data_IF_144869291231
#
_entry.id   IF_144869291231
#
_cell.length_a   1.000
_cell.length_b   1.000
_cell.length_c   1.000
_cell.angle_alpha   90.00
_cell.angle_beta   90.00
_cell.angle_gamma   90.00
#
_symmetry.space_group_name_H-M   'P 1'
#
loop_
_entity.id
_entity.type
_entity.pdbx_description
1 polymer ?
#
# COMPACT_ATOMS: atom_id res chain seq x y z
N UNK A 1 18.58 -18.47 -4.70
CA UNK A 1 19.02 -17.32 -5.52
C UNK A 1 19.38 -16.39 -4.63
N UNK A 2 20.12 -15.09 -4.89
CA UNK A 2 20.72 -14.02 -4.23
C UNK A 2 20.05 -12.57 -4.26
N UNK A 3 18.91 -12.18 -4.07
CA UNK A 3 18.77 -10.83 -4.12
C UNK A 3 19.10 -9.86 -3.59
N UNK A 4 19.48 -8.68 -4.18
CA UNK A 4 20.28 -7.46 -4.03
C UNK A 4 19.05 -6.84 -4.00
N UNK A 5 17.96 -6.33 -2.93
CA UNK A 5 16.70 -5.18 -2.83
C UNK A 5 17.01 -3.84 -2.65
N UNK A 6 16.91 -2.75 -3.50
CA UNK A 6 17.84 -1.45 -2.99
C UNK A 6 16.02 -0.68 -2.88
N UNK A 7 16.13 0.35 -1.29
CA UNK A 7 15.29 1.05 -1.24
C UNK A 7 15.90 2.31 -0.60
N UNK A 8 15.74 3.44 -0.72
CA UNK A 8 15.76 5.11 -0.35
C UNK A 8 15.97 4.69 0.95
N UNK A 9 15.06 4.27 1.55
CA UNK A 9 14.93 4.40 3.19
C UNK A 9 14.33 3.34 3.84
N UNK A 10 15.01 2.82 4.95
CA UNK A 10 14.45 1.46 5.32
C UNK A 10 14.95 1.31 7.19
N UNK A 11 13.39 2.11 7.50
CA UNK A 11 13.72 1.94 9.06
C UNK A 11 13.61 0.87 10.26
N UNK A 12 14.16 -0.08 9.77
CA UNK A 12 14.31 -1.39 11.00
C UNK A 12 14.95 -0.85 12.30
N UNK A 13 14.34 -0.80 13.18
CA UNK A 13 14.56 -0.29 14.70
C UNK A 13 14.80 1.34 15.11
N UNK A 14 14.86 1.84 13.91
CA UNK A 14 14.62 3.48 14.16
C UNK A 14 13.23 3.79 14.51
N UNK A 15 12.86 3.70 15.63
CA UNK A 15 11.57 4.19 15.50
C UNK A 15 11.84 6.05 16.15
N UNK A 16 10.39 6.72 15.46
CA UNK A 16 10.48 7.89 15.79
C UNK A 16 10.63 9.17 14.88
N UNK A 17 9.41 9.71 14.54
CA UNK A 17 9.39 11.15 13.97
C UNK A 17 9.74 11.99 15.23
N UNK A 18 10.12 13.48 14.98
CA UNK A 18 9.91 14.08 16.23
C UNK A 18 8.92 14.08 17.32
N UNK A 19 7.76 13.44 16.91
CA UNK A 19 6.52 13.35 17.80
C UNK A 19 6.73 11.77 18.23
N UNK A 20 7.85 11.31 18.26
CA UNK A 20 8.00 9.61 18.62
C UNK A 20 6.95 7.92 17.84
N UNK A 21 6.54 8.79 16.93
CA UNK A 21 5.98 7.66 15.37
C UNK A 21 6.63 7.11 14.64
N UNK A 22 6.67 5.58 14.59
CA UNK A 22 7.09 4.85 13.61
C UNK A 22 6.43 5.24 12.40
N UNK A 23 7.33 5.97 11.93
CA UNK A 23 7.64 6.28 9.95
C UNK A 23 7.66 5.44 9.13
N UNK A 24 7.38 4.61 8.99
CA UNK A 24 7.15 3.21 7.61
C UNK A 24 6.81 3.91 6.39
N UNK A 25 7.47 4.62 5.66
CA UNK A 25 6.84 5.27 4.38
C UNK A 25 6.08 3.80 3.86
N UNK A 26 5.69 3.70 2.88
CA UNK A 26 4.98 2.56 2.10
C UNK A 26 5.83 1.77 1.58
N UNK A 27 6.82 2.52 0.78
CA UNK A 27 8.04 1.89 0.27
C UNK A 27 9.13 1.00 1.18
N UNK A 28 8.40 1.28 2.11
CA UNK A 28 9.78 0.68 3.61
C UNK A 28 8.40 -0.62 3.90
N UNK A 29 7.31 -0.59 3.95
CA UNK A 29 6.59 -1.40 4.69
C UNK A 29 6.63 -3.11 3.56
N UNK A 30 6.58 -2.32 2.10
CA UNK A 30 6.38 -3.30 1.25
C UNK A 30 8.03 -3.66 1.11
N UNK A 31 8.97 -3.01 0.86
CA UNK A 31 10.57 -3.79 1.14
C UNK A 31 10.50 -4.72 1.77
N UNK A 32 10.40 -4.37 3.24
CA UNK A 32 10.26 -5.34 4.68
C UNK A 32 9.57 -6.81 4.06
N UNK A 33 7.95 -6.67 3.90
CA UNK A 33 7.35 -7.85 3.66
C UNK A 33 7.80 -8.33 2.45
N UNK A 34 7.87 -8.01 0.97
CA UNK A 34 8.71 -8.91 0.27
C UNK A 34 9.47 -9.17 0.24
N UNK A 35 11.10 -8.84 1.17
CA UNK A 35 11.85 -9.38 1.77
C UNK A 35 12.00 -10.68 2.36
N UNK A 36 11.14 -10.49 3.21
CA UNK A 36 10.23 -11.61 4.48
C UNK A 36 9.78 -13.26 3.48
N UNK A 37 8.67 -12.36 2.28
CA UNK A 37 8.49 -13.45 2.01
C UNK A 37 9.58 -14.38 0.65
N UNK A 38 10.27 -13.67 -0.27
CA UNK A 38 11.07 -14.28 -0.86
C UNK A 38 11.92 -14.94 -0.23
N UNK A 39 12.34 -14.70 1.37
CA UNK A 39 12.98 -15.50 2.37
C UNK A 39 12.38 -16.98 2.48
N UNK A 40 11.31 -16.77 2.86
CA UNK A 40 10.16 -18.15 3.17
C UNK A 40 10.26 -18.84 1.65
N UNK A 41 10.48 -18.17 1.07
CA UNK A 41 10.54 -19.25 -1.10
C UNK A 41 11.97 -19.37 -1.09
N UNK A 42 12.69 -19.88 0.33
CA UNK A 42 13.86 -20.30 -0.16
C UNK A 42 15.63 -19.17 -0.59
N UNK A 43 15.01 -18.00 -1.24
CA UNK A 43 16.16 -16.59 -1.30
C UNK A 43 16.60 -15.79 -0.38
N UNK A 44 17.70 -15.84 -0.45
CA UNK A 44 18.87 -15.28 0.26
C UNK A 44 18.47 -13.65 -0.33
N UNK A 45 18.23 -12.57 0.63
CA UNK A 45 17.76 -11.10 0.61
C UNK A 45 18.80 -10.30 1.37
N UNK A 46 19.34 -9.33 0.34
CA UNK A 46 20.52 -7.92 1.09
C UNK A 46 19.27 -6.61 0.68
N UNK A 47 19.28 -6.15 1.93
CA UNK A 47 18.87 -4.74 1.49
C UNK A 47 19.58 -3.97 1.72
N UNK A 48 19.98 -3.04 0.68
CA UNK A 48 20.43 -1.68 0.23
C UNK A 48 19.96 -0.55 0.58
N UNK A 49 20.25 0.18 1.45
CA UNK A 49 19.19 1.20 1.73
C UNK A 49 20.48 2.64 2.29
N UNK A 50 20.34 3.94 2.14
CA UNK A 50 20.86 4.99 3.22
C UNK A 50 20.99 4.87 4.96
N UNK A 51 22.41 4.83 5.39
CA UNK A 51 22.40 5.65 6.16
C UNK A 51 21.71 7.06 6.46
N UNK A 52 21.13 7.09 7.57
CA UNK A 52 20.42 8.59 7.98
C UNK A 52 20.72 9.02 8.79
N UNK A 53 21.33 7.92 10.19
CA UNK A 53 22.04 8.50 11.54
C UNK A 53 23.27 8.03 11.66
N UNK A 54 24.53 8.51 12.17
CA UNK A 54 26.05 7.93 12.49
C UNK A 54 25.92 6.77 13.28
N UNK A 55 24.69 6.73 14.69
CA UNK A 55 24.83 6.04 15.84
C UNK A 55 24.18 4.54 14.69
N UNK A 56 23.67 4.43 13.91
CA UNK A 56 22.81 3.25 13.36
C UNK A 56 24.07 2.23 12.36
N UNK A 57 24.00 1.01 12.86
CA UNK A 57 24.99 -0.01 12.61
C UNK A 57 24.93 0.41 10.94
N UNK A 58 25.71 -0.04 10.23
CA UNK A 58 26.18 -0.08 8.72
C UNK A 58 25.75 -1.44 8.26
N UNK A 59 25.63 -2.72 9.24
CA UNK A 59 25.01 -4.25 8.84
C UNK A 59 24.61 -4.43 10.09
N UNK A 60 23.41 -5.05 9.50
CA UNK A 60 22.56 -5.95 10.31
C UNK A 60 21.86 -7.06 9.91
N UNK A 61 21.38 -8.22 10.81
CA UNK A 61 20.80 -9.22 10.15
C UNK A 61 19.66 -9.49 10.92
N UNK A 62 18.19 -9.54 10.60
CA UNK A 62 17.37 -9.45 10.97
C UNK A 62 15.95 -10.20 10.35
N UNK A 63 15.43 -10.81 11.08
CA UNK A 63 14.78 -11.90 10.37
C UNK A 63 15.02 -12.81 9.17
N UNK A 64 16.51 -13.01 8.62
CA UNK A 64 17.19 -13.98 7.96
C UNK A 64 17.44 -12.57 6.57
N UNK A 65 17.01 -11.37 6.60
CA UNK A 65 16.96 -10.31 5.92
C UNK A 65 18.85 -9.77 6.20
N UNK A 66 19.43 -10.05 5.04
CA UNK A 66 20.65 -9.20 5.38
C UNK A 66 20.61 -7.45 5.33
N UNK A 67 20.42 -6.89 5.92
CA UNK A 67 21.01 -5.04 6.33
C UNK A 67 21.69 -4.43 5.81
N UNK A 68 22.44 -3.50 4.80
CA UNK A 68 23.06 -2.85 4.45
C UNK A 68 23.20 -1.49 4.38
N UNK A 69 23.57 -0.54 5.35
CA UNK A 69 23.36 0.45 4.87
C UNK A 69 24.74 1.76 4.93
N UNK A 70 24.71 2.09 3.49
CA UNK A 70 25.40 2.76 2.77
C UNK A 70 25.74 4.05 3.06
N UNK A 71 26.89 4.91 3.34
CA UNK A 71 27.01 6.36 4.05
C UNK A 71 27.01 7.26 3.05
N UNK A 72 26.91 8.36 3.04
CA UNK A 72 26.81 9.25 2.35
C UNK A 72 28.48 10.15 2.52
N UNK A 73 29.07 10.55 1.89
CA UNK A 73 28.65 10.73 0.06
C UNK A 73 28.88 9.65 -0.70
N UNK A 74 29.52 8.55 -0.46
CA UNK A 74 30.21 7.43 -1.26
C UNK A 74 29.29 6.44 -1.59
N UNK A 75 27.90 6.41 -1.12
CA UNK A 75 26.61 5.54 -1.40
C UNK A 75 26.57 4.63 -3.04
N UNK A 76 27.04 5.27 -3.77
CA UNK A 76 27.03 4.05 -5.10
C UNK A 76 28.94 3.40 -4.97
N UNK A 77 29.50 4.19 -4.85
CA UNK A 77 31.11 3.66 -4.69
C UNK A 77 30.94 2.82 -3.59
N UNK A 78 30.28 2.83 -2.46
CA UNK A 78 30.69 1.48 -1.44
C UNK A 78 29.75 0.39 -2.23
N UNK A 79 28.22 0.75 -2.52
CA UNK A 79 27.49 -0.26 -3.08
C UNK A 79 28.40 -0.91 -3.66
N UNK A 80 29.07 -0.68 -4.86
CA UNK A 80 30.12 -1.27 -6.20
C UNK A 80 31.14 -2.43 -5.39
N UNK A 81 31.59 -1.70 -4.51
CA UNK A 81 32.93 -2.70 -3.62
C UNK A 81 32.39 -3.33 -2.86
N UNK A 82 30.87 -3.21 -2.10
CA UNK A 82 30.53 -4.42 -1.52
C UNK A 82 30.23 -5.69 -2.60
N UNK A 83 29.15 -5.10 -3.52
CA UNK A 83 28.89 -6.09 -4.92
C UNK A 83 30.01 -6.55 -4.90
N UNK A 84 31.36 -6.18 -5.60
CA UNK A 84 32.22 -6.81 -5.84
C UNK A 84 33.20 -8.08 -4.58
N UNK A 85 33.21 -7.68 -3.33
CA UNK A 85 33.53 -8.14 -2.50
C UNK A 85 32.80 -8.56 -1.67
N UNK A 86 31.82 -8.11 -0.78
CA UNK A 86 31.02 -9.17 -0.10
C UNK A 86 29.92 -9.86 -0.38
N UNK A 87 29.42 -9.40 -1.25
CA UNK A 87 28.15 -9.42 -1.72
C UNK A 87 27.55 -10.27 -3.24
N UNK A 88 29.54 -10.69 -3.85
CA UNK A 88 30.01 -11.19 -5.11
C UNK A 88 28.53 -11.99 -5.62
N UNK A 89 27.75 -13.09 -4.53
CA UNK A 89 26.42 -13.67 -4.66
C UNK A 89 25.44 -13.63 -5.22
N UNK A 90 25.26 -11.64 -5.44
CA UNK A 90 23.98 -11.25 -6.07
C UNK A 90 24.06 -11.68 -7.38
N UNK A 91 22.94 -12.25 -7.87
CA UNK A 91 22.16 -12.93 -8.92
C UNK A 91 20.99 -11.83 -9.66
N UNK A 92 20.38 -10.76 -8.70
CA UNK A 92 19.65 -10.24 -9.33
C UNK A 92 19.57 -9.21 -8.52
N UNK A 93 18.83 -7.97 -8.84
CA UNK A 93 18.02 -6.77 -8.21
C UNK A 93 16.87 -6.53 -8.65
N UNK A 94 16.63 -6.02 -7.07
CA UNK A 94 14.96 -5.50 -7.26
C UNK A 94 15.45 -4.14 -6.23
N UNK A 95 14.50 -3.14 -7.09
CA UNK A 95 14.54 -1.84 -7.06
C UNK A 95 13.13 -0.94 -6.47
N UNK A 96 13.22 -0.35 -5.27
CA UNK A 96 11.74 -0.24 -4.93
C UNK A 96 12.07 1.86 -5.23
N UNK A 97 11.29 1.91 -6.06
CA UNK A 97 11.29 3.51 -6.38
C UNK A 97 12.64 3.79 -7.25
N UNK A 98 13.04 5.14 -6.95
CA UNK A 98 14.37 5.19 -7.47
C UNK A 98 15.37 6.24 -6.82
N UNK A 99 15.98 5.06 -5.90
CA UNK A 99 17.26 5.99 -4.82
C UNK A 99 18.03 6.04 -6.03
N UNK A 100 19.08 7.40 -5.74
CA UNK A 100 20.04 7.85 -6.52
C UNK A 100 21.05 7.14 -6.33
N UNK A 101 21.58 5.70 -5.90
CA UNK A 101 22.55 5.32 -5.62
C UNK A 101 22.20 3.79 -6.69
N UNK A 102 21.37 3.29 -6.76
CA UNK A 102 20.48 2.71 -7.59
C UNK A 102 21.03 2.42 -8.81
N UNK A 103 20.93 3.36 -9.20
CA UNK A 103 21.95 4.01 -10.96
C UNK A 103 23.28 3.09 -10.96
N UNK A 104 24.09 2.77 -9.90
CA UNK A 104 25.54 2.22 -10.21
C UNK A 104 25.05 0.25 -9.75
N UNK A 105 24.58 0.06 -9.50
CA UNK A 105 23.86 -0.88 -9.24
C UNK A 105 23.40 -1.99 -10.47
N UNK A 106 22.32 -1.07 -11.54
CA UNK A 106 21.87 -0.98 -12.58
C UNK A 106 22.89 -1.46 -14.00
N UNK A 107 24.10 -0.42 -13.58
CA UNK A 107 24.80 -0.22 -14.49
C UNK A 107 26.23 -1.73 -14.39
N UNK A 108 26.25 -2.07 -12.86
CA UNK A 108 27.07 -3.24 -12.60
C UNK A 108 25.61 -4.55 -12.87
N UNK A 109 24.64 -4.68 -12.86
CA UNK A 109 23.71 -5.60 -13.05
C UNK A 109 24.33 -5.89 -14.53
N UNK A 110 23.59 -4.69 -15.37
CA UNK A 110 24.01 -4.91 -17.00
C UNK A 110 25.23 -5.44 -17.25
N UNK A 111 26.91 -4.93 -16.75
CA UNK A 111 28.01 -5.67 -17.06
C UNK A 111 28.04 -6.93 -16.67
N UNK A 112 27.25 -7.15 -15.98
CA UNK A 112 27.08 -9.13 -15.35
C UNK A 112 26.52 -9.65 -16.17
N UNK A 113 25.44 -9.16 -16.91
CA UNK A 113 24.01 -9.75 -17.16
C UNK A 113 23.27 -10.14 -16.00
N UNK A 114 23.21 -9.57 -15.44
CA UNK A 114 22.43 -9.82 -14.44
C UNK A 114 20.75 -9.18 -14.16
N UNK A 115 19.34 -9.58 -14.39
CA UNK A 115 18.64 -8.99 -13.83
C UNK A 115 17.75 -8.03 -13.20
N UNK A 116 17.61 -6.88 -13.98
CA UNK A 116 17.07 -5.93 -12.93
C UNK A 116 15.38 -5.42 -12.93
N UNK A 117 14.74 -5.54 -12.09
CA UNK A 117 13.24 -5.04 -11.73
C UNK A 117 13.48 -4.07 -10.95
N UNK A 118 12.70 -3.19 -11.70
CA UNK A 118 12.37 -1.86 -10.71
C UNK A 118 10.69 -1.76 -10.66
N UNK A 119 10.19 -1.79 -9.58
CA UNK A 119 8.96 -1.73 -9.18
C UNK A 119 8.83 -0.09 -8.74
N UNK A 120 7.67 0.28 -9.50
CA UNK A 120 7.11 1.68 -9.84
C UNK A 120 6.21 2.48 -8.81
N UNK A 121 6.31 3.22 -7.87
CA UNK A 121 6.36 3.61 -6.65
C UNK A 121 5.20 4.70 -6.58
N UNK A 122 5.39 5.44 -8.19
CA UNK A 122 4.12 6.58 -8.16
C UNK A 122 3.92 7.41 -9.13
N UNK A 123 3.85 8.31 -9.52
CA UNK A 123 3.79 8.95 -10.58
C UNK A 123 4.57 8.88 -11.86
N UNK A 124 4.47 8.33 -12.80
CA UNK A 124 5.34 8.81 -14.02
C UNK A 124 6.27 10.11 -14.13
N UNK A 125 5.86 11.06 -13.48
CA UNK A 125 7.07 12.34 -13.94
C UNK A 125 7.90 12.04 -13.60
N UNK A 126 8.81 11.40 -12.55
CA UNK A 126 9.94 10.87 -12.75
C UNK A 126 10.61 10.49 -13.41
N UNK A 127 9.61 9.76 -14.24
CA UNK A 127 10.46 9.68 -15.58
C UNK A 127 10.38 9.51 -17.19
N UNK A 128 10.67 11.23 -16.90
CA UNK A 128 10.51 12.14 -18.09
C UNK A 128 11.61 11.81 -18.75
N UNK A 129 11.43 10.68 -19.81
CA UNK A 129 12.20 9.99 -20.66
C UNK A 129 13.22 10.59 -21.41
N UNK A 130 14.11 11.49 -21.01
CA UNK A 130 15.09 12.37 -21.82
C UNK A 130 15.39 13.27 -21.30
N UNK A 131 14.65 13.98 -20.30
CA UNK A 131 15.26 15.51 -19.15
C UNK A 131 16.30 15.00 -17.87
N UNK A 132 16.53 13.92 -18.20
CA UNK A 132 17.88 13.71 -17.26
C UNK A 132 18.71 12.38 -17.19
N UNK A 133 19.76 12.55 -16.79
CA UNK A 133 20.80 11.28 -17.28
C UNK A 133 20.32 9.66 -16.07
N UNK A 134 19.49 9.94 -14.88
CA UNK A 134 18.97 9.13 -14.24
C UNK A 134 17.82 8.35 -14.75
N UNK A 135 16.74 8.99 -15.29
CA UNK A 135 16.13 8.80 -16.08
C UNK A 135 16.07 7.50 -17.29
N UNK A 136 16.99 8.00 -17.41
CA UNK A 136 17.88 7.19 -18.97
C UNK A 136 18.38 5.67 -18.30
N UNK A 137 19.28 5.96 -17.30
CA UNK A 137 19.38 4.34 -16.57
C UNK A 137 18.30 3.73 -16.08
N UNK A 138 17.58 4.32 -15.40
CA UNK A 138 16.32 3.93 -14.79
C UNK A 138 15.40 3.38 -15.92
N UNK A 139 15.34 3.42 -17.46
CA UNK A 139 14.52 3.38 -18.53
C UNK A 139 15.27 1.91 -19.14
N UNK A 140 16.39 1.53 -18.71
CA UNK A 140 17.40 0.82 -18.97
C UNK A 140 16.99 -1.27 -18.30
N UNK A 141 15.70 -0.86 -17.18
CA UNK A 141 15.81 -2.26 -16.57
C UNK A 141 15.56 -3.34 -17.20
N UNK A 142 15.34 -4.31 -16.81
CA UNK A 142 14.98 -5.94 -17.77
C UNK A 142 13.71 -5.62 -17.54
N UNK A 143 13.07 -5.23 -15.91
CA UNK A 143 11.47 -5.81 -15.96
C UNK A 143 11.13 -4.40 -15.04
N UNK A 144 9.67 -4.04 -15.30
CA UNK A 144 9.42 -3.39 -13.77
C UNK A 144 7.60 -3.61 -13.45
N UNK A 145 7.94 -3.42 -12.58
CA UNK A 145 6.42 -3.84 -12.38
C UNK A 145 5.80 -2.37 -11.36
N UNK A 146 4.32 -2.30 -12.33
CA UNK A 146 3.26 -1.69 -11.62
C UNK A 146 2.61 -1.59 -10.65
N UNK A 147 2.17 -1.13 -9.88
CA UNK A 147 0.77 -1.87 -8.52
C UNK A 147 -0.41 -1.74 -9.15
N UNK A 148 -0.70 -0.81 -9.94
CA UNK A 148 -2.19 -0.90 -11.07
C UNK A 148 -2.18 -0.66 -12.36
N UNK A 149 -2.96 -0.17 -13.11
CA UNK A 149 -3.35 -0.35 -14.21
C UNK A 149 -2.73 0.69 -14.80
N UNK A 150 -3.13 2.14 -13.90
CA UNK A 150 -2.99 3.88 -13.98
C UNK A 150 -1.42 3.68 -13.94
N UNK A 151 -0.51 3.12 -13.40
CA UNK A 151 0.81 3.49 -12.96
C UNK A 151 0.98 2.78 -14.18
N UNK A 152 1.05 1.73 -14.70
CA UNK A 152 1.50 0.70 -15.82
C UNK A 152 1.07 1.93 -16.90
N UNK A 153 0.38 2.57 -17.20
CA UNK A 153 -0.39 3.02 -18.68
C UNK A 153 0.83 4.29 -18.60
N UNK A 154 0.48 5.26 -17.36
CA UNK A 154 0.88 6.60 -17.09
C UNK A 154 3.18 6.26 -17.16
N UNK A 155 3.31 5.24 -17.15
CA UNK A 155 5.09 4.55 -17.64
C UNK A 155 4.93 4.30 -19.33
N UNK A 156 3.93 3.49 -19.55
CA UNK A 156 3.80 3.45 -20.92
C UNK A 156 3.98 4.75 -21.79
N UNK A 157 2.88 5.90 -21.56
CA UNK A 157 2.85 6.98 -22.26
C UNK A 157 3.54 8.20 -21.88
N UNK A 158 4.03 8.35 -20.85
CA UNK A 158 5.15 9.35 -20.36
C UNK A 158 6.34 9.39 -20.47
N UNK A 159 6.65 8.00 -19.62
CA UNK A 159 7.75 6.97 -19.10
C UNK A 159 8.66 6.33 -20.44
N UNK A 160 7.50 6.17 -21.48
CA UNK A 160 8.31 5.63 -23.08
C UNK A 160 9.03 4.10 -22.73
N UNK A 161 8.21 3.47 -21.58
CA UNK A 161 8.86 2.06 -21.47
C UNK A 161 7.77 0.99 -21.97
N UNK A 162 8.68 0.37 -22.88
CA UNK A 162 7.57 -0.63 -23.66
C UNK A 162 6.96 -1.59 -22.48
N UNK A 163 5.61 -1.55 -23.23
CA UNK A 163 4.45 -2.59 -22.88
C UNK A 163 4.84 -3.84 -21.92
N UNK A 164 5.30 -5.15 -23.02
CA UNK A 164 6.00 -5.95 -22.32
C UNK A 164 7.02 -6.17 -21.60
N UNK A 165 7.78 -4.88 -20.98
CA UNK A 165 8.42 -4.80 -19.41
C UNK A 165 8.15 -4.69 -18.71
N UNK A 166 6.56 -4.58 -18.61
CA UNK A 166 5.48 -4.18 -17.33
C UNK A 166 4.60 -5.09 -16.73
N UNK A 167 4.90 -5.36 -15.86
CA UNK A 167 3.80 -6.28 -14.89
C UNK A 167 3.20 -5.61 -14.28
N UNK A 168 2.04 -5.72 -14.48
CA UNK A 168 0.86 -5.01 -13.34
C UNK A 168 0.78 -6.23 -12.17
N UNK A 169 1.56 -5.63 -11.03
CA UNK A 169 1.18 -6.61 -9.58
C UNK A 169 0.97 -6.27 -8.58
N UNK A 170 0.07 -6.24 -7.63
CA UNK A 170 -0.49 -5.80 -6.76
C UNK A 170 0.46 -5.99 -5.21
N UNK A 171 0.33 -4.91 -4.61
CA UNK A 171 0.85 -4.58 -3.19
C UNK A 171 0.12 -6.85 -2.60
N UNK A 172 1.08 -7.22 -2.11
CA UNK A 172 0.93 -8.38 -0.82
C UNK A 172 0.41 -7.73 0.35
N UNK A 173 -0.78 -8.27 1.18
CA UNK A 173 -1.08 -8.65 2.19
C UNK A 173 -1.32 -9.62 2.78
N UNK A 174 -1.76 -9.41 4.87
CA UNK A 174 -1.25 -10.86 5.40
C UNK A 174 -2.66 -11.17 5.34
N UNK A 175 -3.33 -12.32 4.13
CA UNK A 175 -4.57 -12.53 4.83
C UNK A 175 -4.75 -13.32 5.99
N UNK A 176 -3.82 -13.94 6.41
CA UNK A 176 -3.75 -15.28 7.47
C UNK A 176 -4.10 -13.98 8.69
N UNK A 177 -3.82 -12.42 8.81
CA UNK A 177 -3.53 -11.39 9.46
C UNK A 177 -5.02 -10.96 9.28
N UNK A 178 -5.21 -10.26 8.73
CA UNK A 178 -6.35 -9.81 8.30
C UNK A 178 -7.80 -10.81 7.82
N UNK A 179 -8.60 -10.97 8.48
CA UNK A 179 -9.87 -11.79 9.03
C UNK A 179 -11.01 -11.06 8.97
N UNK A 180 -11.93 -11.57 8.14
CA UNK A 180 -13.64 -11.74 8.83
C UNK A 180 -13.53 -11.82 10.21
N UNK A 181 -14.31 -10.85 10.94
CA UNK A 181 -14.83 -11.93 12.26
C UNK A 181 -15.81 -12.42 12.04
N UNK A 182 -15.77 -13.30 12.98
CA UNK A 182 -17.38 -14.04 13.56
C UNK A 182 -18.49 -12.46 14.05
N UNK A 183 -19.77 -12.66 13.92
CA UNK A 183 -20.68 -11.99 14.76
C UNK A 183 -20.50 -11.83 16.00
N UNK A 184 -20.59 -12.67 16.45
CA UNK A 184 -20.34 -12.41 18.36
C UNK A 184 -18.64 -11.94 18.10
N UNK A 185 -18.34 -12.26 17.86
CA UNK A 185 -16.20 -11.25 17.76
C UNK A 185 -16.56 -9.75 17.23
N UNK A 186 -17.52 -9.53 16.20
CA UNK A 186 -17.78 -7.94 16.41
C UNK A 186 -18.58 -7.40 17.33
N UNK A 187 -19.59 -8.13 18.09
CA UNK A 187 -20.21 -7.24 18.73
C UNK A 187 -19.25 -7.16 20.17
N UNK A 188 -18.85 -8.42 20.21
CA UNK A 188 -17.75 -8.36 21.18
C UNK A 188 -17.05 -6.63 21.21
N UNK A 189 -16.29 -6.90 20.15
CA UNK A 189 -14.93 -5.70 19.97
C UNK A 189 -16.12 -4.18 20.05
N UNK A 190 -17.25 -4.46 19.43
CA UNK A 190 -17.84 -3.16 19.28
C UNK A 190 -18.62 -2.73 20.76
N UNK A 191 -19.09 -3.77 21.63
CA UNK A 191 -18.94 -3.67 23.13
C UNK A 191 -18.39 -2.80 23.83
N UNK A 192 -17.02 -3.54 23.56
CA UNK A 192 -15.80 -3.04 24.24
C UNK A 192 -15.14 -1.65 24.49
N UNK A 193 -15.73 -1.16 22.75
CA UNK A 193 -15.71 0.38 22.96
C UNK A 193 -16.75 1.24 23.04
N UNK A 194 -18.12 0.55 23.56
CA UNK A 194 -19.35 1.22 23.93
C UNK A 194 -19.82 1.72 22.52
N UNK A 195 -20.01 0.59 21.91
CA UNK A 195 -20.88 0.99 20.55
C UNK A 195 -22.00 -0.06 20.77
N UNK A 196 -23.36 0.49 19.79
CA UNK A 196 -24.24 -1.00 20.01
C UNK A 196 -23.59 -2.33 19.42
N UNK A 197 -23.93 -3.17 19.81
CA UNK A 197 -24.01 -4.41 18.82
C UNK A 197 -24.23 -4.66 17.39
N UNK A 198 -25.59 -3.63 17.59
CA UNK A 198 -26.24 -3.41 16.34
C UNK A 198 -26.39 -2.37 15.45
N UNK A 199 -25.26 -1.22 15.94
CA UNK A 199 -25.14 0.01 15.30
C UNK A 199 -24.18 0.02 13.82
N UNK A 200 -24.86 0.78 13.06
CA UNK A 200 -24.13 0.50 11.51
C UNK A 200 -22.89 1.33 11.46
N UNK A 201 -21.68 0.76 11.42
CA UNK A 201 -20.30 1.52 11.16
C UNK A 201 -19.83 1.34 10.26
N UNK A 202 -19.47 2.63 9.81
CA UNK A 202 -18.52 3.08 8.83
C UNK A 202 -16.98 3.30 9.49
N UNK A 203 -16.12 3.11 8.68
CA UNK A 203 -14.54 2.78 9.27
C UNK A 203 -13.84 3.61 7.66
N UNK A 204 -13.36 4.77 8.34
CA UNK A 204 -11.91 5.42 7.72
C UNK A 204 -10.58 5.21 8.32
N UNK A 205 -10.09 4.86 7.48
CA UNK A 205 -8.74 4.27 8.32
C UNK A 205 -7.33 5.17 7.15
N UNK A 206 -6.96 6.25 7.26
CA UNK A 206 -5.77 6.64 6.61
C UNK A 206 -5.00 7.44 7.50
N UNK A 207 -3.77 7.95 6.76
CA UNK A 207 -3.09 9.42 7.84
C UNK A 207 -4.37 10.52 7.46
N UNK A 208 -4.27 11.26 8.28
CA UNK A 208 -5.04 12.28 8.10
C UNK A 208 -4.36 13.45 7.28
N UNK A 209 -4.70 13.82 6.29
CA UNK A 209 -3.86 14.61 5.28
C UNK A 209 -4.80 14.60 4.33
N UNK A 210 -5.03 15.74 3.51
CA UNK A 210 -6.01 16.36 2.43
C UNK A 210 -6.00 15.07 1.66
N UNK A 211 -4.59 14.88 1.12
CA UNK A 211 -4.95 13.81 -0.02
C UNK A 211 -5.57 12.84 0.25
N UNK A 212 -5.65 12.28 1.48
CA UNK A 212 -6.35 11.22 1.75
C UNK A 212 -8.00 11.81 2.38
N UNK A 213 -8.64 12.83 1.11
CA UNK A 213 -10.05 13.09 1.48
C UNK A 213 -10.93 13.86 2.92
N UNK A 214 -9.87 14.24 3.79
CA UNK A 214 -10.62 14.42 5.32
C UNK A 214 -11.59 15.43 5.05
N UNK A 215 -11.22 16.44 4.16
CA UNK A 215 -12.20 17.41 3.17
C UNK A 215 -13.65 16.67 2.80
N UNK A 216 -13.49 15.72 2.23
CA UNK A 216 -14.80 15.34 1.76
C UNK A 216 -15.16 14.29 3.05
N UNK A 217 -14.36 13.43 4.11
CA UNK A 217 -15.17 13.13 5.10
C UNK A 217 -15.89 13.90 6.20
N UNK A 218 -15.46 15.16 6.11
CA UNK A 218 -15.77 16.03 7.20
C UNK A 218 -17.12 16.53 6.56
N UNK A 219 -17.50 16.60 5.39
CA UNK A 219 -18.70 17.05 4.76
C UNK A 219 -19.94 15.67 5.12
N UNK A 220 -19.66 14.75 4.06
CA UNK A 220 -20.06 13.64 3.86
C UNK A 220 -20.92 13.14 5.11
N UNK A 221 -19.79 13.05 6.68
CA UNK A 221 -20.00 12.36 7.85
C UNK A 221 -21.94 13.01 8.45
N UNK A 222 -21.57 14.36 8.72
CA UNK A 222 -23.09 14.95 8.50
C UNK A 222 -24.22 14.44 8.26
N UNK A 223 -24.12 14.65 6.88
CA UNK A 223 -25.12 13.87 5.95
C UNK A 223 -25.31 12.49 6.20
N UNK A 224 -24.79 11.62 6.27
CA UNK A 224 -25.10 10.37 7.39
C UNK A 224 -25.80 10.30 8.03
N UNK A 225 -25.28 11.02 9.25
CA UNK A 225 -26.03 11.23 10.51
C UNK A 225 -27.07 11.84 10.54
N UNK A 226 -27.39 12.40 10.00
CA UNK A 226 -28.67 13.34 9.63
C UNK A 226 -29.85 12.48 8.53
N UNK A 227 -29.48 11.73 8.20
CA UNK A 227 -30.05 10.54 7.68
C UNK A 227 -30.25 9.47 8.33
N UNK A 228 -29.46 8.97 9.22
CA UNK A 228 -29.34 7.94 10.72
C UNK A 228 -29.00 8.37 11.08
N UNK A 229 -29.17 8.54 12.15
CA UNK A 229 -28.68 8.85 13.78
C UNK A 229 -28.19 7.42 14.43
N UNK A 230 -28.44 6.55 14.04
CA UNK A 230 -27.99 5.22 14.69
C UNK A 230 -26.72 4.67 14.05
N UNK A 231 -26.22 5.43 13.13
CA UNK A 231 -24.91 5.45 12.17
C UNK A 231 -23.86 5.88 13.70
N UNK A 232 -22.37 5.19 13.25
CA UNK A 232 -21.60 5.76 13.81
C UNK A 232 -20.43 5.93 12.73
N UNK A 233 -19.14 6.76 13.06
CA UNK A 233 -18.06 7.02 12.32
C UNK A 233 -16.96 6.49 13.10
N UNK A 234 -15.80 5.57 12.62
CA UNK A 234 -14.72 4.92 13.22
C UNK A 234 -13.57 5.85 12.20
N UNK A 235 -12.79 6.61 13.01
CA UNK A 235 -11.44 7.38 12.30
C UNK A 235 -10.60 6.89 12.73
N UNK A 236 -10.09 5.98 11.70
CA UNK A 236 -8.38 5.95 12.31
C UNK A 236 -7.04 6.43 11.67
N UNK A 237 -6.27 7.17 12.17
CA UNK A 237 -5.07 7.31 11.98
C UNK A 237 -4.57 8.82 12.87
N UNK A 238 -3.77 9.03 12.19
CA UNK A 238 -2.85 10.60 13.26
C UNK A 238 -3.04 11.05 11.73
N UNK A 239 -2.21 12.75 12.24
CA UNK A 239 -1.70 13.42 11.25
C UNK A 239 -1.81 15.28 11.56
N UNK A 240 -2.40 16.27 10.64
CA UNK A 240 -1.97 17.42 10.81
C UNK A 240 -2.94 17.29 11.87
N UNK A 241 -2.31 18.39 13.13
CA UNK A 241 -3.27 18.92 14.35
C UNK A 241 -4.58 19.68 13.77
N UNK A 242 -4.72 20.59 12.71
CA UNK A 242 -5.52 21.03 12.40
C UNK A 242 -7.19 20.03 11.48
N UNK A 243 -5.94 19.42 11.02
CA UNK A 243 -7.18 18.76 10.32
C UNK A 243 -8.07 17.42 11.38
N UNK A 244 -6.80 16.99 12.08
CA UNK A 244 -7.72 16.57 13.70
C UNK A 244 -8.39 17.06 14.39
N UNK A 245 -8.08 18.47 14.69
CA UNK A 245 -9.00 19.75 15.64
C UNK A 245 -10.44 19.35 15.12
N UNK A 246 -10.53 19.83 13.49
CA UNK A 246 -11.95 19.43 12.53
C UNK A 246 -12.53 18.53 12.71
N UNK A 247 -12.00 17.60 12.98
CA UNK A 247 -12.61 15.72 12.88
C UNK A 247 -13.56 15.84 14.40
N UNK A 248 -12.58 16.40 15.26
CA UNK A 248 -13.12 16.32 16.61
C UNK A 248 -14.37 17.46 17.28
N UNK A 249 -14.09 18.56 16.32
CA UNK A 249 -15.73 19.49 15.84
C UNK A 249 -16.34 18.65 15.34
N UNK A 250 -16.42 18.00 14.27
CA UNK A 250 -17.29 17.56 13.67
C UNK A 250 -17.62 16.31 14.48
N UNK A 251 -17.15 16.03 15.31
CA UNK A 251 -17.75 14.68 16.45
C UNK A 251 -18.82 14.70 17.37
N UNK A 252 -18.14 16.48 17.59
CA UNK A 252 -19.17 17.38 18.42
C UNK A 252 -20.70 17.51 18.12
N UNK A 253 -20.47 18.44 17.27
CA UNK A 253 -21.72 18.38 15.96
C UNK A 253 -22.95 17.48 15.80
N UNK A 254 -22.15 16.21 15.60
CA UNK A 254 -22.97 14.91 15.57
C UNK A 254 -23.08 14.05 16.44
N UNK A 255 -23.22 14.56 18.18
CA UNK A 255 -23.73 13.97 18.95
C UNK A 255 -22.69 12.68 19.14
N UNK A 256 -21.36 13.08 18.79
CA UNK A 256 -20.36 12.03 19.08
C UNK A 256 -20.52 10.69 18.89
N UNK A 257 -21.15 10.49 17.45
CA UNK A 257 -21.58 9.63 16.63
C UNK A 257 -19.92 9.35 15.75
N UNK A 258 -19.26 10.17 15.88
CA UNK A 258 -17.70 9.85 14.90
C UNK A 258 -16.81 9.43 16.24
N UNK A 259 -15.83 8.97 16.36
CA UNK A 259 -14.71 8.81 17.19
C UNK A 259 -13.92 8.25 16.55
N UNK A 260 -12.59 9.66 17.09
CA UNK A 260 -11.83 9.94 16.27
C UNK A 260 -10.49 9.55 17.02
N UNK A 261 -10.00 7.81 16.58
CA UNK A 261 -9.28 7.30 17.26
C UNK A 261 -7.64 7.78 17.59
N UNK A 262 -7.03 8.47 16.34
CA UNK A 262 -6.08 8.70 15.92
C UNK A 262 -5.16 7.78 15.84
N UNK A 263 -3.83 7.58 15.81
CA UNK A 263 -2.51 6.25 15.35
C UNK A 263 -2.99 5.42 16.01
N UNK A 264 -3.25 4.12 15.50
CA UNK A 264 -3.10 3.12 15.94
C UNK A 264 -2.09 2.43 16.01
N UNK A 265 -1.72 1.57 16.74
CA UNK A 265 -0.45 0.16 16.26
C UNK A 265 -1.13 -0.46 15.29
N UNK A 266 -2.49 -0.96 15.69
CA UNK A 266 -2.96 -2.20 15.13
C UNK A 266 -4.42 -2.10 14.57
N UNK A 267 -4.76 -1.67 13.29
CA UNK A 267 -5.80 -1.23 12.71
C UNK A 267 -7.31 -2.55 12.98
N UNK A 268 -6.61 -3.55 12.65
CA UNK A 268 -7.77 -4.92 12.30
C UNK A 268 -9.14 -4.87 13.03
N UNK A 269 -9.02 -4.39 14.41
CA UNK A 269 -10.33 -5.09 15.50
C UNK A 269 -11.23 -3.57 14.85
N UNK A 270 -10.77 -2.59 13.89
CA UNK A 270 -11.84 -1.14 13.55
C UNK A 270 -12.17 -1.73 12.13
N UNK A 271 -11.97 -2.09 11.42
CA UNK A 271 -11.83 -2.78 10.38
C UNK A 271 -12.78 -4.07 11.02
N UNK A 272 -13.01 -4.96 11.81
CA UNK A 272 -13.72 -5.78 11.86
C UNK A 272 -14.87 -5.50 12.78
N UNK A 273 -14.80 -3.90 13.63
CA UNK A 273 -15.98 -3.27 13.82
C UNK A 273 -16.95 -2.98 12.92
N UNK A 274 -16.90 -3.10 11.72
CA UNK A 274 -16.85 -1.83 10.47
C UNK A 274 -18.14 -3.12 9.98
N UNK A 275 -18.79 -1.77 9.16
CA UNK A 275 -19.69 -2.62 8.22
C UNK A 275 -19.51 -1.87 6.70
N UNK A 276 -19.24 -0.53 6.53
CA UNK A 276 -18.93 -0.34 5.17
C UNK A 276 -17.12 0.24 5.46
N UNK A 277 -16.74 0.14 4.56
CA UNK A 277 -14.63 1.11 4.40
C UNK A 277 -15.48 2.56 3.49
N UNK A 278 -15.18 3.74 3.95
CA UNK A 278 -15.22 4.69 3.01
C UNK A 278 -13.62 5.25 3.04
N UNK A 279 -13.60 5.70 1.94
CA UNK A 279 -12.14 6.02 1.18
C UNK A 279 -12.18 7.08 0.34
N UNK A 280 -12.08 8.64 0.59
CA UNK A 280 -12.62 9.59 -0.02
C UNK A 280 -11.21 10.28 -0.36
N UNK A 281 -9.79 9.21 -0.96
CA UNK A 281 -8.67 9.82 -1.14
C UNK A 281 -8.72 10.58 -2.50
N UNK A 282 -7.63 11.37 -2.85
CA UNK A 282 -7.89 11.89 -4.21
C UNK A 282 -6.51 11.55 -5.09
N UNK A 283 -5.98 10.75 -4.33
CA UNK A 283 -4.88 10.25 -5.40
C UNK A 283 -4.18 8.46 -4.29
N UNK A 284 -3.93 7.73 -4.92
CA UNK A 284 -3.27 6.47 -4.53
C UNK A 284 -2.83 5.87 -5.49
N UNK A 285 -1.63 5.07 -5.59
CA UNK A 285 -0.62 4.03 -6.09
C UNK A 285 -1.60 2.49 -6.03
N UNK A 286 -1.83 2.17 -4.85
CA UNK A 286 -2.65 0.85 -4.29
C UNK A 286 -2.57 1.13 -3.11
N UNK A 287 -4.39 1.37 -2.52
CA UNK A 287 -4.20 1.99 -1.06
C UNK A 287 -4.85 0.70 0.23
N UNK A 288 -3.20 0.24 0.57
CA UNK A 288 -3.00 -0.75 1.77
C UNK A 288 -4.14 -0.55 2.63
N UNK A 289 -4.81 0.28 2.99
CA UNK A 289 -5.89 0.06 3.96
C UNK A 289 -7.14 -0.27 3.57
N UNK A 290 -7.27 -0.04 1.61
CA UNK A 290 -8.18 -0.54 1.23
C UNK A 290 -8.30 -2.37 0.92
N UNK A 291 -6.83 -2.68 0.75
CA UNK A 291 -6.63 -4.06 0.82
C UNK A 291 -6.99 -4.94 2.22
N UNK A 292 -6.65 -3.96 3.23
CA UNK A 292 -6.97 -4.27 4.94
C UNK A 292 -8.20 -4.53 4.94
N UNK A 293 -9.44 -3.83 4.57
CA UNK A 293 -10.86 -3.19 4.90
C UNK A 293 -11.27 -4.63 3.83
N UNK A 294 -11.13 -4.48 2.83
CA UNK A 294 -11.40 -5.66 1.69
C UNK A 294 -11.03 -6.91 2.57
N UNK A 295 -10.10 -7.43 2.61
CA UNK A 295 -9.69 -8.79 3.57
C UNK A 295 -10.56 -9.11 5.02
N UNK A 296 -10.88 -8.05 5.36
CA UNK A 296 -11.40 -7.70 6.73
C UNK A 296 -12.58 -8.03 6.28
N UNK A 297 -13.79 -8.40 5.78
CA UNK A 297 -14.78 -8.31 4.54
C UNK A 297 -15.78 -7.22 4.67
N UNK A 298 -15.02 -6.21 4.18
CA UNK A 298 -15.84 -4.95 4.60
C UNK A 298 -15.84 -4.04 2.62
N UNK A 299 -17.55 -4.15 2.16
CA UNK A 299 -17.67 -3.47 1.39
C UNK A 299 -17.14 -2.19 0.92
N UNK A 300 -16.31 -1.01 0.14
CA UNK A 300 -16.11 -0.39 0.30
C UNK A 300 -16.46 0.94 -0.76
N UNK A 301 -16.69 2.11 -0.27
CA UNK A 301 -17.04 3.53 -1.26
C UNK A 301 -15.94 4.07 -1.04
N UNK A 302 -15.73 3.90 -2.36
CA UNK A 302 -14.02 4.91 -2.65
C UNK A 302 -14.60 5.93 -3.74
N UNK A 303 -13.48 6.79 -3.72
CA UNK A 303 -13.49 8.06 -5.40
C UNK A 303 -13.00 6.83 -6.56
N UNK A 304 -13.22 7.62 -7.11
CA UNK A 304 -12.78 7.09 -8.52
C UNK A 304 -11.95 7.36 -9.40
N UNK A 305 -10.47 6.60 -8.80
CA UNK A 305 -9.26 7.01 -8.80
C UNK A 305 -8.84 5.56 -9.07
N UNK A 306 -7.57 5.65 -9.92
CA UNK A 306 -6.68 4.44 -10.81
C UNK A 306 -6.16 3.65 -10.03
N UNK A 307 -6.02 3.80 -7.93
CA UNK A 307 -5.60 3.09 -7.08
C UNK A 307 -6.61 2.27 -6.70
N UNK A 308 -7.76 2.97 -6.77
CA UNK A 308 -8.73 2.14 -6.38
C UNK A 308 -9.83 0.85 -7.33
N UNK A 309 -9.54 1.48 -8.61
CA UNK A 309 -10.67 0.92 -9.80
C UNK A 309 -10.59 -0.23 -9.84
N UNK A 310 -8.99 -0.64 -9.78
CA UNK A 310 -8.19 -2.47 -9.90
C UNK A 310 -9.12 -2.97 -9.10
N UNK A 311 -9.40 -2.75 -7.47
CA UNK A 311 -10.24 -3.51 -6.85
C UNK A 311 -11.40 -3.00 -6.45
N UNK A 312 -12.13 -2.14 -6.56
CA UNK A 312 -13.83 -1.61 -6.53
C UNK A 312 -14.45 -1.52 -7.66
N UNK A 313 -15.44 -2.93 -7.74
CA UNK A 313 -16.35 -3.05 -8.72
C UNK A 313 -17.89 -2.98 -8.18
N UNK A 314 -18.25 -1.57 -9.04
CA UNK A 314 -19.67 -1.10 -8.58
C UNK A 314 -20.72 -2.23 -8.62
N UNK A 315 -21.53 -2.37 -7.27
CA UNK A 315 -22.44 -3.35 -6.99
C UNK A 315 -21.78 -4.94 -6.54
N UNK A 316 -20.43 -5.13 -6.67
CA UNK A 316 -19.90 -5.83 -6.67
C UNK A 316 -19.11 -6.31 -5.47
N UNK A 317 -18.23 -5.09 -5.35
CA UNK A 317 -17.08 -5.48 -3.89
C UNK A 317 -17.19 -4.19 -3.41
N UNK A 318 -18.28 -3.15 -3.96
CA UNK A 318 -18.49 -1.63 -3.24
C UNK A 318 -18.80 -0.88 -4.31
N UNK A 319 -18.58 0.38 -3.90
CA UNK A 319 -18.57 1.66 -4.69
C UNK A 319 -17.75 2.66 -5.24
N UNK A 320 -17.84 3.14 -6.28
CA UNK A 320 -16.69 4.33 -7.01
C UNK A 320 -17.62 5.63 -7.08
N UNK A 321 -17.59 6.64 -6.39
CA UNK A 321 -18.05 7.77 -6.78
C UNK A 321 -17.01 9.41 -6.78
N UNK A 322 -17.55 9.86 -8.06
CA UNK A 322 -17.01 10.88 -8.14
C UNK A 322 -15.75 11.99 -7.43
N UNK A 323 -14.51 11.91 -6.90
CA UNK A 323 -13.45 12.80 -6.09
C UNK A 323 -14.08 13.93 -5.79
N UNK A 324 -14.17 14.16 -4.43
CA UNK A 324 -14.96 14.99 -3.63
C UNK A 324 -16.27 15.25 -3.77
N UNK A 325 -16.94 14.67 -3.99
CA UNK A 325 -18.47 14.34 -3.93
C UNK A 325 -19.11 13.83 -2.55
N UNK A 326 -18.72 14.81 -1.75
CA UNK A 326 -19.82 14.19 -0.79
C UNK A 326 -20.61 13.45 -0.49
N UNK A 327 -21.60 14.47 -1.59
CA UNK A 327 -23.05 13.52 -1.39
C UNK A 327 -23.16 12.35 -2.36
N UNK A 328 -22.60 12.10 -2.92
CA UNK A 328 -22.36 10.71 -3.44
C UNK A 328 -21.48 9.57 -2.97
N UNK A 329 -21.00 10.03 -1.92
CA UNK A 329 -20.24 9.45 -1.15
C UNK A 329 -21.19 8.82 0.49
N UNK A 330 -22.30 9.83 0.40
CA UNK A 330 -22.60 9.91 1.69
C UNK A 330 -24.50 8.82 1.25
N UNK A 331 -24.86 8.95 -0.14
CA UNK A 331 -25.99 8.85 -0.66
C UNK A 331 -25.65 7.01 -1.00
N UNK A 332 -24.24 6.32 -1.13
CA UNK A 332 -23.73 4.96 -1.53
C UNK A 332 -22.98 4.46 -0.01
N UNK A 333 -22.95 5.14 1.03
CA UNK A 333 -22.27 4.88 2.15
C UNK A 333 -23.92 4.26 2.98
N UNK A 334 -24.95 5.17 3.29
CA UNK A 334 -26.80 4.60 3.16
C UNK A 334 -27.05 3.75 2.50
N UNK A 335 -26.55 3.84 1.50
CA UNK A 335 -27.02 2.87 0.66
C UNK A 335 -26.81 1.46 1.10
N UNK A 336 -25.50 0.97 1.32
CA UNK A 336 -24.58 -0.02 1.97
C UNK A 336 -25.11 -0.36 3.53
N UNK A 337 -25.02 0.68 3.83
CA UNK A 337 -25.67 0.37 5.59
C UNK A 337 -27.14 0.28 5.73
N UNK A 338 -28.07 0.30 4.48
CA UNK A 338 -29.41 0.25 5.06
C UNK A 338 -29.93 -1.86 4.49
N UNK A 339 -28.33 -2.19 3.65
CA UNK A 339 -28.71 -3.44 2.74
C UNK A 339 -27.95 -4.34 3.60
N UNK A 340 -27.90 -5.10 4.59
CA UNK A 340 -27.71 -6.37 5.07
C UNK A 340 -27.11 -7.85 3.99
N UNK A 341 -27.91 -7.74 3.28
CA UNK A 341 -27.78 -8.88 1.98
C UNK A 341 -26.70 -8.48 1.22
N UNK A 342 -27.02 -6.98 0.94
CA UNK A 342 -25.89 -6.41 -0.36
C UNK A 342 -24.44 -6.29 0.23
N UNK A 343 -24.49 -6.18 1.72
CA UNK A 343 -22.78 -5.41 2.51
C UNK A 343 -22.17 -7.01 2.77
N UNK A 344 -23.18 -7.95 2.95
CA UNK A 344 -22.43 -9.69 2.98
C UNK A 344 -21.90 -9.93 1.56
N UNK A 345 -22.85 -10.40 0.48
CA UNK A 345 -21.93 -10.57 -0.52
C UNK A 345 -20.89 -9.51 -1.76
N UNK A 346 -20.84 -8.65 -1.00
CA UNK A 346 -20.04 -7.48 -1.84
C UNK A 346 -18.71 -7.71 -0.46
N UNK A 347 -18.91 -8.18 0.63
CA UNK A 347 -17.73 -7.97 1.28
C UNK A 347 -17.10 -9.74 1.18
N UNK A 348 -17.71 -10.47 1.06
CA UNK A 348 -17.86 -12.12 0.33
C UNK A 348 -16.82 -12.17 -0.91
N UNK A 349 -17.24 -11.25 -1.59
CA UNK A 349 -16.41 -10.60 -2.67
C UNK A 349 -15.17 -10.08 -2.71
N UNK A 350 -15.38 -9.07 -2.14
CA UNK A 350 -13.75 -8.64 -1.67
C UNK A 350 -12.74 -9.30 -0.86
N UNK A 351 -13.22 -10.12 -0.18
CA UNK A 351 -12.26 -11.05 0.72
C UNK A 351 -11.69 -12.35 -0.21
N UNK A 352 -12.89 -12.65 -1.31
CA UNK A 352 -12.01 -13.76 -2.62
C UNK A 352 -11.29 -12.76 -3.51
N UNK A 353 -11.63 -11.50 -3.79
CA UNK A 353 -10.53 -11.04 -5.18
C UNK A 353 -9.16 -10.72 -4.34
N UNK A 354 -9.21 -10.23 -3.19
CA UNK A 354 -7.96 -9.61 -1.80
C UNK A 354 -7.11 -10.88 -2.15
N UNK A 355 -7.54 -12.40 -1.65
CA UNK A 355 -7.35 -13.64 -1.17
C UNK A 355 -6.37 -14.04 -2.94
N UNK A 356 -7.69 -13.78 -3.85
CA UNK A 356 -6.63 -14.71 -5.41
C UNK A 356 -5.48 -13.69 -6.01
N UNK A 357 -5.88 -12.13 -5.54
CA UNK A 357 -4.67 -11.00 -6.09
C UNK A 357 -3.60 -10.44 -5.25
N UNK A 358 -4.38 -10.36 -4.18
CA UNK A 358 -3.51 -9.52 -3.65
C UNK A 358 -2.68 -10.57 -1.88
N UNK A 359 -2.95 -11.76 -1.60
CA UNK A 359 -2.38 -12.57 -0.82
C UNK A 359 -0.93 -12.35 -0.90
N UNK A 360 0.03 -12.62 0.35
CA UNK A 360 1.53 -12.48 0.27
C UNK A 360 1.92 -13.63 -0.47
N UNK A 361 1.13 -14.76 -0.05
CA UNK A 361 0.95 -16.08 -0.87
C UNK A 361 1.58 -16.27 -2.31
N UNK A 362 0.42 -15.32 -2.96
CA UNK A 362 -0.08 -15.61 -4.23
C UNK A 362 1.16 -14.44 -5.05
N UNK A 363 1.40 -13.29 -4.60
CA UNK A 363 1.91 -12.06 -4.77
C UNK A 363 3.51 -12.30 -4.97
N UNK A 364 4.12 -13.30 -3.76
CA UNK A 364 5.56 -13.38 -3.99
C UNK A 364 5.94 -14.42 -4.83
N UNK A 365 5.24 -15.31 -5.22
CA UNK A 365 5.56 -16.24 -6.19
C UNK A 365 5.82 -15.64 -7.49
N UNK A 366 4.79 -14.66 -7.70
CA UNK A 366 4.53 -14.06 -9.67
C UNK A 366 5.85 -13.00 -9.38
N UNK A 367 6.16 -11.91 -7.83
CA UNK A 367 7.25 -11.30 -8.14
C UNK A 367 8.68 -11.77 -8.06
N UNK A 368 8.78 -12.97 -7.31
CA UNK A 368 9.93 -13.94 -7.77
C UNK A 368 10.02 -14.34 -9.03
N UNK A 369 9.49 -14.52 -9.67
CA UNK A 369 9.36 -15.11 -11.16
C UNK A 369 10.06 -13.87 -12.35
N UNK A 370 9.25 -12.26 -11.72
CA UNK A 370 9.76 -11.61 -12.49
C UNK A 370 10.75 -10.76 -12.40
N UNK A 371 11.47 -11.13 -10.78
CA UNK A 371 13.07 -10.71 -10.76
C UNK A 371 13.68 -11.74 -11.83
N UNK A 372 13.17 -12.84 -11.23
CA UNK A 372 14.43 -13.99 -11.71
C UNK A 372 14.37 -14.01 -13.17
N UNK A 373 13.52 -13.13 -14.25
CA UNK A 373 13.55 -12.71 -15.51
C UNK A 373 14.87 -12.15 -16.00
N UNK A 374 15.28 -12.98 -17.04
CA UNK A 374 16.28 -12.26 -18.08
C UNK A 374 15.82 -11.55 -18.87
N UNK A 375 14.34 -12.01 -19.09
CA UNK A 375 13.90 -11.22 -20.67
C UNK A 375 12.53 -10.50 -20.36
N UNK A 376 12.25 -9.25 -21.24
CA UNK A 376 10.65 -8.93 -20.74
C UNK A 376 9.67 -9.55 -20.56
N UNK A 377 9.33 -9.60 -19.22
CA UNK A 377 8.04 -10.41 -19.02
C UNK A 377 6.96 -9.68 -18.79
N UNK A 378 6.73 -8.73 -19.10
CA UNK A 378 5.24 -7.78 -18.99
C UNK A 378 4.25 -9.06 -18.93
N UNK A 379 3.23 -8.82 -17.70
CA UNK A 379 2.44 -9.75 -17.31
C UNK A 379 1.25 -8.65 -16.98
N UNK A 380 0.05 -9.14 -16.63
CA UNK A 380 -1.17 -8.36 -15.99
C UNK A 380 -1.53 -9.55 -14.92
N UNK A 381 -1.01 -9.76 -13.99
CA UNK A 381 -1.30 -10.66 -12.84
C UNK A 381 -2.73 -10.15 -12.70
N UNK A 382 -3.35 -8.75 -12.53
CA UNK A 382 -4.44 -8.20 -11.90
C UNK A 382 -5.95 -8.84 -12.59
N UNK A 383 -5.82 -8.68 -14.16
CA UNK A 383 -7.09 -9.15 -15.01
C UNK A 383 -6.70 -10.86 -14.90
N UNK A 384 -5.77 -11.37 -14.98
CA UNK A 384 -6.19 -12.45 -15.09
C UNK A 384 -6.72 -13.30 -13.77
N UNK A 385 -7.07 -12.20 -12.60
CA UNK A 385 -7.63 -12.90 -11.54
C UNK A 385 -9.20 -12.33 -11.19
N UNK A 386 -9.59 -11.74 -12.15
CA UNK A 386 -11.02 -11.05 -12.38
C UNK A 386 -11.62 -11.84 -13.45
N UNK A 387 -11.22 -12.97 -14.27
CA UNK A 387 -12.26 -13.88 -15.24
C UNK A 387 -12.54 -14.76 -14.39
N UNK A 388 -13.63 -14.51 -13.34
CA UNK A 388 -14.90 -15.42 -12.84
C UNK A 388 -15.98 -14.95 -12.61
#
# INVERSE_FOLDING_TARGET
MHIALLVKDFAVGEKFSKDGLPTKSGAEFHAENHAKELIKRGHRVTIFTRKRHFYTKSRESMGGIDLVRLHEPSRGTELLVRLMTTHKTVDAFYIIGTPKFAVWAIRFAHARGFPVTLALTGKAEIFDAGKNWRSRVFSTCTNYIATTHEIRDGYIQRGGIAPEKISVLAHGIDTERYVVPTVEEKKRLREEQGISPDARVLVFCARIVRDKGVDTLLKLWPMVHAADAGARLLVVGGGKHELMRRLHEMAKETDGSARILGEVDWPLPYYQMGDVYVFPSRHEALPTSLLEAMASGLPAVVSDIGGCNDLIFDGRTGYRVPTEDAAAFAEKALQLLGDDAGRRRMGEAAVALVHRMCAYSVVSDKLAAVIQSKEPCGKDFLLAGMEV
#
